data_IF_611930620628
#
_entry.id   IF_611930620628
#
_cell.length_a   1.000
_cell.length_b   1.000
_cell.length_c   1.000
_cell.angle_alpha   90.00
_cell.angle_beta   90.00
_cell.angle_gamma   90.00
#
_symmetry.space_group_name_H-M   'P 1'
#
loop_
_entity.id
_entity.type
_entity.pdbx_description
1 polymer ?
#
# COMPACT_ATOMS: atom_id res chain seq x y z
N UNK A 1 -9.05 -2.79 -4.34
CA UNK A 1 -9.31 -3.44 -5.46
C UNK A 1 -10.74 -2.39 -5.64
N UNK A 2 -10.81 -2.03 -7.41
CA UNK A 2 -11.93 -1.08 -7.67
C UNK A 2 -12.94 -1.00 -6.79
N UNK A 3 -13.74 -2.38 -6.59
CA UNK A 3 -15.11 -2.06 -5.55
C UNK A 3 -14.82 -1.75 -4.44
N UNK A 4 -13.47 -2.07 -4.00
CA UNK A 4 -13.72 -1.29 -2.64
C UNK A 4 -13.44 0.01 -2.58
N UNK A 5 -12.54 0.56 -3.74
CA UNK A 5 -12.30 2.20 -3.96
C UNK A 5 -13.66 2.79 -3.81
N UNK A 6 -14.66 2.24 -4.86
CA UNK A 6 -15.69 2.58 -5.09
C UNK A 6 -16.84 2.77 -4.07
N UNK A 7 -16.81 1.79 -3.34
CA UNK A 7 -17.46 1.82 -2.00
C UNK A 7 -17.01 2.90 -0.91
N UNK A 8 -15.10 3.28 -0.37
CA UNK A 8 -15.09 4.03 -0.13
C UNK A 8 -15.49 5.26 -0.23
N UNK A 9 -15.53 5.80 -1.94
CA UNK A 9 -15.93 6.83 -2.26
C UNK A 9 -17.90 7.48 -2.29
N UNK A 10 -17.84 6.05 -1.85
CA UNK A 10 -19.63 6.74 -1.86
C UNK A 10 -20.44 7.25 -0.80
N UNK A 11 -20.64 8.63 -1.08
CA UNK A 11 -21.00 9.58 -0.07
C UNK A 11 -22.55 9.29 -0.23
N UNK A 12 -22.85 9.91 1.17
CA UNK A 12 -24.35 9.92 1.25
C UNK A 12 -24.75 11.34 1.32
N UNK A 13 -23.97 12.32 0.48
CA UNK A 13 -24.89 13.42 0.33
C UNK A 13 -24.23 14.44 -0.59
N UNK A 14 -23.33 13.34 -2.01
CA UNK A 14 -22.87 13.82 -2.86
C UNK A 14 -22.97 12.47 -3.83
N UNK A 15 -23.43 12.93 -4.77
CA UNK A 15 -23.91 12.41 -6.30
C UNK A 15 -22.75 13.53 -7.60
N UNK A 16 -22.23 13.69 -7.09
CA UNK A 16 -21.00 14.23 -8.36
C UNK A 16 -20.13 13.46 -8.99
N UNK A 17 -19.06 13.95 -9.15
CA UNK A 17 -17.68 13.29 -9.73
C UNK A 17 -17.14 12.62 -8.31
N UNK A 18 -16.85 11.36 -8.35
CA UNK A 18 -15.83 11.16 -7.16
C UNK A 18 -14.18 11.33 -7.20
N UNK A 19 -13.87 12.14 -8.47
CA UNK A 19 -12.62 13.00 -8.42
C UNK A 19 -12.94 13.90 -7.38
N UNK A 20 -13.96 14.52 -7.41
CA UNK A 20 -13.84 16.07 -6.51
C UNK A 20 -13.35 15.81 -5.01
N UNK A 21 -14.12 14.39 -4.61
CA UNK A 21 -13.81 13.95 -3.47
C UNK A 21 -12.33 13.84 -3.34
N UNK A 22 -11.44 12.96 -4.32
CA UNK A 22 -10.23 12.89 -4.25
C UNK A 22 -9.37 14.19 -4.58
N UNK A 23 -9.49 14.89 -5.00
CA UNK A 23 -9.17 16.31 -5.22
C UNK A 23 -9.57 17.53 -4.32
N UNK A 24 -10.55 16.91 -2.68
CA UNK A 24 -11.23 18.01 -2.06
C UNK A 24 -11.50 19.27 -2.47
N UNK A 25 -11.76 19.22 -3.82
CA UNK A 25 -13.09 20.10 -4.14
C UNK A 25 -14.71 19.35 -3.14
N UNK A 26 -14.87 18.69 -2.90
CA UNK A 26 -16.36 18.22 -1.71
C UNK A 26 -15.23 17.55 -0.48
N UNK A 27 -15.96 17.89 0.36
CA UNK A 27 -15.36 17.61 1.91
C UNK A 27 -16.58 16.43 2.39
N UNK A 28 -16.18 15.25 1.76
CA UNK A 28 -17.05 14.02 2.20
C UNK A 28 -17.24 14.18 4.13
N UNK A 29 -18.85 13.70 4.39
CA UNK A 29 -19.09 14.23 5.78
C UNK A 29 -19.60 12.96 6.16
N UNK A 30 -20.21 11.84 4.92
CA UNK A 30 -20.51 10.76 5.71
C UNK A 30 -20.77 9.61 4.42
N UNK A 31 -19.37 8.61 4.87
CA UNK A 31 -19.45 7.20 3.69
C UNK A 31 -20.62 6.55 4.09
N UNK A 32 -20.90 5.44 3.10
CA UNK A 32 -21.28 3.84 3.60
C UNK A 32 -20.22 3.02 4.25
N UNK A 33 -20.84 2.65 4.93
CA UNK A 33 -20.32 1.37 5.99
C UNK A 33 -19.43 0.28 4.97
N UNK A 34 -18.29 0.03 4.77
CA UNK A 34 -17.38 -0.79 4.10
C UNK A 34 -17.45 -1.93 5.23
N UNK A 35 -17.50 -3.15 4.50
CA UNK A 35 -16.65 -4.54 5.12
C UNK A 35 -16.03 -5.23 3.83
N UNK A 36 -14.61 -5.98 4.41
CA UNK A 36 -13.90 -6.56 3.19
C UNK A 36 -13.39 -7.81 3.38
N UNK A 37 -14.01 -8.64 2.37
CA UNK A 37 -13.28 -9.74 2.06
C UNK A 37 -12.09 -9.89 1.54
N UNK A 38 -11.41 -10.11 1.93
CA UNK A 38 -9.62 -10.04 0.97
C UNK A 38 -9.35 -11.19 0.20
N UNK A 39 -9.28 -10.91 -1.07
CA UNK A 39 -8.90 -12.02 -1.99
C UNK A 39 -7.32 -12.04 -2.87
N UNK A 40 -6.88 -10.78 -2.52
CA UNK A 40 -5.67 -10.43 -2.93
C UNK A 40 -4.72 -9.16 -2.15
N UNK A 41 -3.77 -9.73 -1.12
CA UNK A 41 -2.70 -8.96 -0.47
C UNK A 41 -2.35 -8.21 -1.38
N UNK A 42 -2.03 -6.99 -1.26
CA UNK A 42 -1.16 -5.78 -1.83
C UNK A 42 -1.04 -4.36 -1.32
N UNK A 43 -2.39 -3.75 -0.98
CA UNK A 43 -2.46 -2.26 -0.72
C UNK A 43 -2.41 -2.19 0.71
N UNK A 44 -3.23 -3.02 1.46
CA UNK A 44 -3.35 -3.10 3.20
C UNK A 44 -4.59 -1.99 2.85
N UNK A 45 -5.71 -2.02 1.97
CA UNK A 45 -6.72 -1.20 2.10
C UNK A 45 -8.21 -1.93 2.85
N UNK A 46 -7.78 -2.88 2.86
CA UNK A 46 -8.61 -3.19 4.12
C UNK A 46 -8.43 -3.00 5.53
N UNK A 47 -7.47 -2.42 5.91
CA UNK A 47 -6.94 -1.80 7.34
C UNK A 47 -7.10 -0.33 7.19
N UNK A 48 -6.94 0.31 6.13
CA UNK A 48 -6.22 1.81 5.66
C UNK A 48 -7.36 2.73 5.41
N UNK A 49 -7.21 4.13 5.98
CA UNK A 49 -7.82 4.84 5.17
C UNK A 49 -8.01 5.42 3.92
N UNK A 50 -6.84 4.88 3.63
CA UNK A 50 -6.81 5.21 2.18
C UNK A 50 -7.63 4.90 0.55
N UNK A 51 -7.81 5.23 0.04
CA UNK A 51 -7.81 4.70 -1.26
C UNK A 51 -7.43 5.53 -2.61
N UNK A 52 -7.51 4.96 -3.85
CA UNK A 52 -7.37 5.71 -5.01
C UNK A 52 -8.26 5.50 -6.16
N UNK A 53 -8.42 6.23 -6.80
CA UNK A 53 -9.07 6.24 -8.06
C UNK A 53 -8.14 6.91 -9.23
N UNK A 54 -8.98 6.30 -10.24
CA UNK A 54 -7.87 6.41 -11.63
C UNK A 54 -8.61 6.84 -12.93
N UNK A 55 -8.67 8.07 -13.46
CA UNK A 55 -9.34 8.35 -14.97
C UNK A 55 -8.91 8.00 -15.80
N UNK A 56 -8.73 7.48 -16.81
CA UNK A 56 -8.03 7.28 -18.20
C UNK A 56 -8.05 8.49 -19.17
N UNK A 57 -9.71 9.39 -18.78
CA UNK A 57 -9.73 10.14 -19.46
C UNK A 57 -8.90 11.28 -18.60
N UNK A 58 -9.24 11.71 -17.75
CA UNK A 58 -8.32 12.76 -17.30
C UNK A 58 -7.00 12.95 -16.69
N UNK A 59 -6.45 11.33 -17.28
CA UNK A 59 -4.82 10.86 -17.37
C UNK A 59 -4.29 10.91 -15.49
N UNK A 60 -5.29 10.64 -14.96
CA UNK A 60 -4.86 11.11 -13.33
C UNK A 60 -5.32 9.65 -12.74
N UNK A 61 -4.09 9.53 -11.59
CA UNK A 61 -4.46 8.52 -10.34
C UNK A 61 -4.28 9.29 -9.21
N UNK A 62 -5.41 9.00 -8.23
CA UNK A 62 -4.94 9.96 -7.20
C UNK A 62 -5.50 9.25 -6.28
N UNK A 63 -4.71 9.86 -5.06
CA UNK A 63 -5.13 8.94 -3.92
C UNK A 63 -5.64 9.62 -2.49
N UNK A 64 -6.84 9.45 -1.96
CA UNK A 64 -7.48 10.01 -1.36
C UNK A 64 -7.77 9.47 0.14
N UNK A 65 -7.20 10.20 1.43
CA UNK A 65 -7.36 9.72 2.95
C UNK A 65 -7.95 10.34 3.58
N UNK A 66 -9.13 9.37 4.41
CA UNK A 66 -10.30 9.92 5.46
C UNK A 66 -10.42 8.50 6.16
N UNK A 67 -10.46 9.07 7.42
CA UNK A 67 -11.24 8.26 8.54
C UNK A 67 -12.23 7.35 8.08
N UNK A 68 -13.17 8.28 7.24
CA UNK A 68 -14.49 7.58 6.73
C UNK A 68 -14.59 6.60 5.89
N UNK A 69 -12.97 5.98 5.64
CA UNK A 69 -12.77 5.13 4.36
C UNK A 69 -12.04 3.88 4.79
N UNK A 70 -12.19 3.83 6.16
CA UNK A 70 -11.60 2.45 6.89
C UNK A 70 -12.87 1.59 7.59
N UNK A 71 -12.80 0.28 6.88
CA UNK A 71 -13.47 -0.68 6.56
C UNK A 71 -13.72 -0.73 8.40
N UNK A 72 -15.30 -1.50 8.51
CA UNK A 72 -15.85 -1.41 10.02
C UNK A 72 -15.36 -2.99 10.24
N UNK A 73 -15.41 -3.94 8.97
CA UNK A 73 -14.21 -5.75 9.55
C UNK A 73 -13.87 -6.21 8.31
N UNK A 74 -12.70 -6.75 7.86
CA UNK A 74 -12.35 -7.21 7.52
C UNK A 74 -12.05 -9.00 7.93
N UNK A 75 -12.32 -10.15 6.68
CA UNK A 75 -12.35 -10.98 6.20
C UNK A 75 -11.16 -11.34 6.08
N UNK A 76 -10.12 -12.51 6.49
CA UNK A 76 -8.58 -13.01 5.77
C UNK A 76 -8.76 -13.76 6.27
N UNK A 77 -9.35 -14.74 5.00
CA UNK A 77 -8.76 -16.32 4.65
C UNK A 77 -7.85 -16.27 3.68
N UNK A 78 -6.91 -16.84 3.71
CA UNK A 78 -5.76 -17.41 3.35
C UNK A 78 -6.04 -18.08 1.76
N UNK A 79 -7.21 -18.93 1.99
CA UNK A 79 -7.16 -19.98 0.48
C UNK A 79 -7.84 -18.70 -0.71
N UNK A 80 -8.11 -17.95 -0.20
CA UNK A 80 -9.10 -17.13 -0.92
C UNK A 80 -7.94 -16.21 -1.61
N UNK A 81 -6.93 -16.40 -1.60
CA UNK A 81 -5.58 -15.65 -2.55
C UNK A 81 -5.02 -17.20 -3.19
N UNK A 82 -5.73 -18.60 -2.86
CA UNK A 82 -4.48 -19.32 -3.83
C UNK A 82 -4.51 -19.66 -4.90
N UNK A 83 -5.85 -18.61 -6.21
CA UNK A 83 -5.91 -18.83 -7.45
C UNK A 83 -5.38 -17.76 -8.24
N UNK A 84 -4.53 -16.75 -7.01
CA UNK A 84 -4.27 -15.45 -7.97
C UNK A 84 -2.53 -15.77 -7.92
N UNK A 85 -2.04 -15.49 -9.26
CA UNK A 85 -0.90 -15.93 -10.43
C UNK A 85 0.64 -15.10 -9.15
N UNK A 86 1.51 -15.84 -10.03
CA UNK A 86 2.53 -15.50 -9.63
C UNK A 86 2.95 -14.26 -9.45
N UNK A 87 2.43 -13.58 -11.06
CA UNK A 87 3.10 -12.12 -11.11
C UNK A 87 1.99 -11.48 -10.36
N UNK A 88 1.08 -11.38 -10.16
CA UNK A 88 -0.24 -10.70 -9.07
C UNK A 88 0.81 -10.78 -8.00
N UNK A 89 0.82 -11.86 -7.19
CA UNK A 89 1.50 -12.45 -6.19
C UNK A 89 3.02 -11.65 -6.13
N UNK A 90 3.77 -11.01 -6.74
CA UNK A 90 4.70 -10.64 -6.92
C UNK A 90 4.34 -9.07 -7.06
N UNK A 91 3.60 -8.67 -7.26
CA UNK A 91 3.24 -7.06 -7.65
C UNK A 91 2.37 -6.80 -5.67
N UNK A 92 1.59 -7.54 -5.50
CA UNK A 92 1.66 -7.64 -4.40
C UNK A 92 2.71 -7.48 -3.23
N UNK A 93 3.48 -8.31 -2.94
CA UNK A 93 4.48 -8.61 -1.79
C UNK A 93 5.58 -7.37 -2.22
N UNK A 94 5.80 -6.75 -3.69
CA UNK A 94 6.34 -5.52 -3.59
C UNK A 94 5.54 -4.35 -3.17
N UNK A 95 4.43 -4.17 -3.36
CA UNK A 95 3.22 -3.26 -2.92
C UNK A 95 3.39 -2.93 -1.32
N UNK A 96 3.37 -4.39 -0.91
CA UNK A 96 3.69 -4.39 0.79
C UNK A 96 4.83 -3.72 1.60
N UNK A 97 5.84 -4.22 1.07
CA UNK A 97 7.08 -3.72 1.41
C UNK A 97 7.09 -2.31 0.66
N UNK A 98 6.57 -1.99 -0.07
CA UNK A 98 7.38 -0.48 -0.66
C UNK A 98 6.07 0.73 0.29
N UNK A 99 5.09 0.27 0.81
CA UNK A 99 4.20 1.10 1.90
C UNK A 99 5.12 1.30 3.34
N UNK A 100 5.86 -0.23 3.90
CA UNK A 100 6.34 -0.03 5.23
C UNK A 100 7.69 0.46 4.64
N UNK A 101 8.75 0.40 3.15
CA UNK A 101 10.00 0.71 3.06
C UNK A 101 9.90 2.57 3.43
N UNK A 102 8.76 2.64 2.44
CA UNK A 102 8.50 4.48 2.49
C UNK A 102 8.60 4.78 4.14
N UNK A 103 7.37 4.44 4.75
CA UNK A 103 7.32 4.74 6.08
C UNK A 103 8.93 4.90 6.93
N UNK A 104 9.90 3.72 6.76
CA UNK A 104 11.07 3.58 6.99
C UNK A 104 12.03 4.82 7.04
N UNK A 105 11.78 4.86 5.90
CA UNK A 105 13.11 6.16 5.45
C UNK A 105 11.90 7.62 5.53
N UNK A 106 10.79 7.88 5.84
CA UNK A 106 10.55 9.04 6.33
C UNK A 106 10.83 9.80 7.79
N UNK A 107 11.20 10.89 7.67
CA UNK A 107 11.51 11.41 8.69
C UNK A 107 11.11 11.55 9.54
N UNK A 108 11.94 11.21 11.30
CA UNK A 108 11.35 11.12 12.44
C UNK A 108 11.88 11.96 13.69
N UNK A 109 11.63 12.22 14.81
CA UNK A 109 12.63 12.42 15.90
C UNK A 109 12.72 10.94 16.76
N UNK A 110 13.78 10.48 16.09
CA UNK A 110 13.93 9.27 16.91
C UNK A 110 12.80 7.96 17.80
N UNK A 111 12.05 7.56 16.04
CA UNK A 111 11.05 6.49 16.51
C UNK A 111 11.58 5.58 16.23
N UNK A 112 12.56 5.09 16.71
CA UNK A 112 12.76 4.13 17.01
C UNK A 112 12.07 2.52 17.06
N UNK A 113 11.02 2.19 17.89
CA UNK A 113 9.70 1.83 18.04
C UNK A 113 9.12 1.44 16.68
N UNK A 114 8.75 2.38 15.79
CA UNK A 114 8.34 2.18 14.69
C UNK A 114 9.23 1.70 13.29
N UNK A 115 10.52 1.75 13.59
CA UNK A 115 12.06 1.00 12.84
C UNK A 115 11.80 -0.16 12.78
N UNK A 116 12.09 -0.87 13.90
CA UNK A 116 11.95 -1.82 14.56
C UNK A 116 10.52 -2.45 13.77
N UNK A 117 9.25 -2.09 14.35
CA UNK A 117 8.21 -3.05 13.31
C UNK A 117 8.25 -2.79 11.90
N UNK A 118 8.68 -2.06 11.05
CA UNK A 118 9.13 -1.90 9.88
C UNK A 118 10.27 -2.72 9.28
N UNK A 119 11.13 -2.90 10.28
CA UNK A 119 12.56 -3.65 9.67
C UNK A 119 11.48 -5.61 9.58
N UNK A 120 11.34 -5.46 11.20
CA UNK A 120 10.23 -7.11 10.99
C UNK A 120 9.33 -7.24 9.69
N UNK A 121 8.55 -6.29 9.70
CA UNK A 121 7.71 -6.91 8.67
C UNK A 121 8.15 -6.77 7.34
N UNK A 122 9.16 -5.65 6.76
CA UNK A 122 9.46 -5.86 5.61
C UNK A 122 10.35 -7.34 5.43
N UNK A 123 10.89 -7.76 6.67
CA UNK A 123 11.74 -8.70 6.72
C UNK A 123 10.56 -10.05 6.60
N UNK A 124 9.70 -10.24 6.90
CA UNK A 124 8.53 -10.83 6.94
C UNK A 124 8.12 -10.90 5.80
N UNK A 125 7.79 -9.72 5.12
CA UNK A 125 7.32 -9.74 3.24
C UNK A 125 8.09 -10.48 2.41
N UNK A 126 9.71 -10.45 3.14
CA UNK A 126 10.29 -11.05 1.97
C UNK A 126 10.92 -12.48 1.95
N UNK A 127 10.57 -12.65 2.99
CA UNK A 127 10.90 -14.35 3.35
C UNK A 127 9.62 -15.06 3.27
N UNK A 128 8.31 -14.25 3.27
CA UNK A 128 7.25 -14.94 2.41
C UNK A 128 6.84 -15.25 1.27
N UNK A 129 7.29 -13.59 0.30
CA UNK A 129 7.21 -13.59 -0.71
C UNK A 129 8.32 -14.71 -1.29
N UNK A 130 9.25 -14.95 -1.40
CA UNK A 130 10.19 -16.05 -1.22
C UNK A 130 9.62 -17.80 -1.22
N UNK A 131 8.84 -17.68 -0.19
CA UNK A 131 8.56 -19.05 -0.58
C UNK A 131 6.87 -19.20 -1.71
N UNK A 132 6.21 -17.83 -1.21
CA UNK A 132 5.14 -17.92 -2.49
C UNK A 132 5.78 -18.03 -3.79
N UNK A 133 7.01 -17.73 -4.35
CA UNK A 133 7.84 -17.81 -5.81
C UNK A 133 7.97 -19.31 -5.78
N UNK A 134 7.72 -19.85 -4.69
CA UNK A 134 8.08 -21.31 -5.21
C UNK A 134 6.76 -22.23 -5.18
N UNK A 135 5.95 -22.06 -3.89
CA UNK A 135 5.00 -22.55 -3.69
C UNK A 135 3.62 -21.28 -3.37
N UNK A 136 2.62 -21.21 -4.70
CA UNK A 136 1.41 -19.99 -4.89
C UNK A 136 0.71 -20.22 -3.54
N UNK A 137 0.53 -22.21 -2.90
CA UNK A 137 -0.65 -22.32 -2.64
C UNK A 137 -0.06 -22.95 -0.88
N UNK A 138 0.87 -22.00 -0.50
CA UNK A 138 1.80 -22.12 1.03
C UNK A 138 1.14 -21.57 1.48
N UNK A 139 -0.04 -21.90 2.74
CA UNK A 139 -0.94 -21.11 3.50
C UNK A 139 -0.53 -20.39 4.21
N UNK A 140 0.72 -20.95 4.83
CA UNK A 140 1.34 -20.13 6.42
C UNK A 140 1.75 -18.83 5.43
N UNK A 141 2.62 -18.86 3.98
CA UNK A 141 2.99 -17.28 3.49
C UNK A 141 1.90 -16.85 2.84
N UNK A 142 0.95 -17.58 2.78
CA UNK A 142 -0.26 -16.59 2.27
C UNK A 142 -0.53 -15.93 3.35
N UNK A 143 -0.60 -16.26 4.92
CA UNK A 143 -1.26 -15.76 6.07
C UNK A 143 -0.43 -14.55 6.22
N UNK A 144 0.97 -14.99 6.57
CA UNK A 144 1.75 -13.97 6.70
C UNK A 144 1.74 -12.90 5.62
N UNK A 145 1.65 -12.95 4.41
CA UNK A 145 1.43 -11.91 3.33
C UNK A 145 0.23 -11.32 3.88
N UNK A 146 -1.27 -11.95 3.32
CA UNK A 146 -2.20 -11.09 4.49
C UNK A 146 -2.13 -10.17 5.41
N UNK A 147 -1.88 -10.65 6.90
CA UNK A 147 -1.54 -9.87 8.08
C UNK A 147 0.00 -8.78 7.49
N UNK A 148 0.54 -9.06 6.79
CA UNK A 148 1.58 -8.17 6.49
C UNK A 148 1.35 -7.05 5.57
N UNK A 149 0.08 -7.12 4.61
CA UNK A 149 -0.85 -6.21 3.61
C UNK A 149 -1.38 -5.56 4.98
N UNK A 150 -2.19 -5.91 5.59
CA UNK A 150 -3.07 -4.88 6.59
C UNK A 150 -2.30 -3.87 7.40
N UNK A 151 -1.10 -4.89 8.08
CA UNK A 151 -0.30 -3.54 8.86
C UNK A 151 0.63 -2.97 8.11
N UNK A 152 1.45 -3.33 6.92
CA UNK A 152 1.53 -1.88 6.53
C UNK A 152 1.25 -0.82 5.58
N UNK A 153 0.20 -1.11 6.02
CA UNK A 153 -1.01 0.44 5.37
C UNK A 153 -1.40 1.13 6.46
N UNK A 154 -1.90 0.38 7.66
CA UNK A 154 -2.98 1.09 8.86
C UNK A 154 -2.39 1.91 9.25
N UNK A 155 -0.83 2.25 9.45
CA UNK A 155 -0.26 3.87 10.16
C UNK A 155 0.39 3.22 10.72
N UNK A 156 0.45 2.01 11.46
CA UNK A 156 1.68 1.39 13.10
C UNK A 156 2.61 1.74 12.32
N UNK A 157 3.48 1.31 11.01
CA UNK A 157 5.40 1.38 10.69
C UNK A 157 5.40 3.29 10.52
N UNK A 158 4.29 4.30 10.60
CA UNK A 158 4.54 4.93 10.30
C UNK A 158 4.04 6.21 11.92
N UNK A 159 3.97 5.63 12.78
CA UNK A 159 3.82 6.07 13.60
C UNK A 159 5.07 6.99 14.60
N UNK A 160 4.95 8.57 14.86
CA UNK A 160 5.74 9.47 14.69
C UNK A 160 6.68 10.05 13.73
N UNK A 161 6.58 9.87 12.56
CA UNK A 161 6.93 9.84 11.50
C UNK A 161 6.31 11.13 10.47
N UNK A 162 6.97 11.93 10.22
CA UNK A 162 5.84 12.86 8.94
C UNK A 162 5.95 12.09 7.61
N UNK A 163 4.56 11.50 7.15
CA UNK A 163 4.47 10.72 5.96
C UNK A 163 5.11 11.34 4.94
N UNK A 164 5.52 11.11 4.19
CA UNK A 164 5.31 11.27 2.52
C UNK A 164 5.58 9.42 1.77
N UNK A 165 5.29 9.91 0.61
CA UNK A 165 5.13 9.00 -0.36
C UNK A 165 5.39 9.19 -1.80
N UNK A 166 6.80 9.51 -1.50
CA UNK A 166 7.50 9.81 -2.85
C UNK A 166 8.22 9.10 -4.48
N UNK A 167 7.85 7.80 -3.68
CA UNK A 167 7.55 6.31 -4.59
C UNK A 167 6.70 5.78 -5.48
N UNK A 168 5.31 6.34 -4.26
CA UNK A 168 4.24 5.82 -4.32
C UNK A 168 3.45 7.02 -5.55
N UNK A 169 3.50 8.05 -5.02
CA UNK A 169 3.49 9.51 -6.18
C UNK A 169 4.17 9.31 -7.36
N UNK A 170 5.25 8.81 -7.57
CA UNK A 170 5.55 8.92 -8.69
C UNK A 170 5.13 7.64 -9.85
N UNK A 171 5.04 6.58 -9.00
CA UNK A 171 4.30 5.19 -9.93
C UNK A 171 3.10 6.05 -10.13
N UNK A 172 2.15 6.68 -9.15
CA UNK A 172 0.74 6.84 -9.75
C UNK A 172 1.01 8.08 -10.90
N UNK A 173 1.71 8.55 -11.13
CA UNK A 173 2.14 9.56 -12.29
C UNK A 173 2.78 8.46 -13.76
N UNK A 174 3.58 7.45 -13.01
CA UNK A 174 3.83 6.29 -14.81
C UNK A 174 2.56 5.49 -14.78
N UNK A 175 1.43 5.16 -13.75
CA UNK A 175 0.28 4.52 -14.07
C UNK A 175 -0.67 5.02 -14.68
N UNK A 176 -0.71 6.25 -14.34
CA UNK A 176 -1.49 7.62 -15.19
C UNK A 176 -1.36 7.47 -16.89
N UNK A 177 -0.26 7.98 -16.75
CA UNK A 177 0.47 7.52 -18.13
C UNK A 177 0.34 6.39 -19.25
N UNK A 178 0.56 5.23 -18.38
CA UNK A 178 1.31 3.81 -19.29
C UNK A 178 0.58 3.18 -18.10
N UNK A 179 -0.94 2.85 -18.21
CA UNK A 179 -2.04 1.87 -17.37
C UNK A 179 -1.84 0.36 -17.28
N UNK A 180 -0.90 -0.36 -18.22
CA UNK A 180 -0.33 -1.28 -18.69
C UNK A 180 0.27 -2.00 -17.35
N UNK A 181 1.03 -0.83 -16.85
CA UNK A 181 2.65 -1.30 -15.91
C UNK A 181 1.56 -1.58 -14.79
N UNK A 182 1.36 -2.75 -14.17
CA UNK A 182 1.15 -2.73 -13.06
C UNK A 182 2.06 -2.06 -12.05
N UNK A 183 1.18 -1.97 -10.81
CA UNK A 183 1.28 -1.04 -9.81
C UNK A 183 2.66 -1.76 -9.10
N UNK A 184 2.76 -2.58 -8.35
CA UNK A 184 3.92 -3.69 -8.11
C UNK A 184 5.27 -3.08 -8.93
N UNK A 185 4.79 -3.62 -10.59
CA UNK A 185 5.79 -3.21 -11.17
C UNK A 185 6.75 -2.21 -11.27
N UNK A 186 5.87 -0.79 -11.14
CA UNK A 186 6.61 0.18 -11.32
C UNK A 186 6.90 0.57 -9.77
N UNK A 187 6.79 0.19 -8.92
CA UNK A 187 7.08 0.37 -7.22
C UNK A 187 8.43 -0.53 -7.79
N UNK A 188 8.74 -1.80 -7.79
CA UNK A 188 9.76 -2.46 -8.22
C UNK A 188 11.01 -1.81 -8.63
N UNK A 189 10.57 -0.78 -9.96
CA UNK A 189 11.48 -0.02 -10.53
C UNK A 189 12.21 1.41 -9.71
N UNK A 190 11.22 1.81 -9.42
CA UNK A 190 11.50 2.92 -9.16
C UNK A 190 11.97 2.73 -7.37
N UNK A 191 11.75 1.80 -6.57
CA UNK A 191 12.52 2.00 -5.40
C UNK A 191 14.06 1.74 -5.64
N UNK A 192 14.80 0.60 -6.45
CA UNK A 192 16.48 1.12 -6.28
C UNK A 192 16.82 2.64 -7.02
N UNK A 193 16.20 2.74 -8.13
CA UNK A 193 16.73 4.50 -8.00
C UNK A 193 16.44 5.49 -7.23
N UNK A 194 15.27 5.26 -6.61
CA UNK A 194 15.39 6.42 -5.12
C UNK A 194 16.21 6.01 -4.08
N UNK A 195 16.45 4.68 -4.02
CA UNK A 195 17.79 4.16 -3.15
C UNK A 195 18.90 5.07 -3.61
N UNK A 196 19.46 4.81 -4.82
CA UNK A 196 20.82 5.15 -5.51
C UNK A 196 20.74 6.53 -5.24
N UNK A 197 19.92 7.51 -5.27
CA UNK A 197 19.51 9.29 -5.45
C UNK A 197 19.61 9.79 -4.22
N UNK A 198 18.92 8.81 -2.90
CA UNK A 198 18.58 9.16 -1.77
C UNK A 198 19.78 8.73 -0.77
N UNK A 199 20.12 7.79 -1.00
CA UNK A 199 21.49 7.50 0.13
C UNK A 199 22.44 8.41 0.42
N UNK A 200 22.86 9.34 -0.14
CA UNK A 200 23.49 10.73 0.14
C UNK A 200 23.11 11.15 1.27
N UNK A 201 21.87 11.48 1.09
CA UNK A 201 20.86 11.96 1.84
C UNK A 201 20.96 12.04 3.52
N UNK A 202 21.13 10.52 3.82
CA UNK A 202 21.12 9.78 4.97
C UNK A 202 21.58 8.36 5.13
N UNK A 203 22.96 8.22 5.05
CA UNK A 203 23.52 7.04 4.30
C UNK A 203 23.30 6.33 5.92
N UNK A 204 23.45 6.77 7.26
CA UNK A 204 23.14 5.79 7.88
C UNK A 204 21.78 4.83 8.03
N UNK A 205 21.00 5.55 7.86
CA UNK A 205 19.76 5.42 7.92
C UNK A 205 20.06 3.52 6.69
N UNK A 206 20.03 3.73 5.58
CA UNK A 206 20.63 3.50 4.34
C UNK A 206 21.20 1.87 5.12
N UNK A 207 22.37 2.47 5.81
CA UNK A 207 23.21 1.50 6.38
C UNK A 207 22.32 0.34 7.58
N UNK A 208 21.93 0.88 8.53
CA UNK A 208 21.02 0.31 9.16
C UNK A 208 20.01 0.07 8.50
N UNK A 209 19.27 0.15 7.76
CA UNK A 209 18.51 -0.75 6.63
C UNK A 209 19.02 -2.42 6.13
N UNK A 210 20.44 -1.87 5.63
CA UNK A 210 21.24 -3.16 4.95
C UNK A 210 21.35 -4.35 6.01
N UNK A 211 21.38 -3.29 6.82
CA UNK A 211 22.30 -4.49 8.11
C UNK A 211 21.18 -5.18 8.92
N UNK A 212 20.09 -5.18 8.47
CA UNK A 212 18.67 -5.62 9.30
C UNK A 212 17.66 -6.34 8.41
#
# INVERSE_FOLDING_TARGET
>A
TDTETVAKLLDYYYDGDPFDISTHKYVSQKSLPVGVILTNAASGSELSNSCVISSREKKMKQGYNTDLNRPLFVIEDPKLTFSVDLHTTGCGVVDIFSHTFERYFCQSDKMEFSDYLAEALMRNVLDNGRRLSKNLKDYTARANIMIASSFSHNGLTGIGKNITMPIHKLEHELSALNPIIAHGEGLAILIPSWMEICYHLDPTKFISFAEN
#
